data_IF_594386360710
#
_entry.id   IF_594386360710
#
_cell.length_a   1.000
_cell.length_b   1.000
_cell.length_c   1.000
_cell.angle_alpha   90.00
_cell.angle_beta   90.00
_cell.angle_gamma   90.00
#
_symmetry.space_group_name_H-M   'P 1'
#
loop_
_entity.id
_entity.type
_entity.pdbx_description
1 polymer ?
#
# COMPACT_ATOMS: atom_id res chain seq x y z
N UNK A 1 -19.56 18.86 6.67
CA UNK A 1 -18.61 17.93 6.19
C UNK A 1 -18.17 18.77 5.27
N UNK A 2 -16.74 18.20 4.68
CA UNK A 2 -15.54 18.67 3.71
C UNK A 2 -15.87 19.14 3.06
N UNK A 3 -17.32 18.56 2.15
CA UNK A 3 -17.93 19.15 1.18
C UNK A 3 -18.18 20.33 1.47
N UNK A 4 -19.15 20.37 2.44
CA UNK A 4 -20.21 21.65 2.39
C UNK A 4 -18.74 22.57 3.09
N UNK A 5 -18.13 22.65 3.84
CA UNK A 5 -16.97 23.95 4.23
C UNK A 5 -16.60 24.29 2.94
N UNK A 6 -16.22 23.45 2.16
CA UNK A 6 -15.68 24.14 0.55
C UNK A 6 -16.53 24.54 -0.20
N UNK A 7 -17.64 24.28 0.06
CA UNK A 7 -18.73 24.85 -0.49
C UNK A 7 -19.39 26.71 -0.44
N UNK A 8 -19.52 26.55 0.93
CA UNK A 8 -19.33 28.28 1.78
C UNK A 8 -17.77 28.40 1.56
N UNK A 9 -16.62 28.20 2.01
CA UNK A 9 -15.42 29.19 1.85
C UNK A 9 -15.34 29.12 0.58
N UNK A 10 -15.63 29.24 -0.64
CA UNK A 10 -16.07 28.99 -2.41
C UNK A 10 -17.20 30.28 -2.58
N UNK A 11 -18.41 30.19 -1.65
CA UNK A 11 -19.35 30.88 -1.84
C UNK A 11 -20.11 30.41 -2.78
N UNK A 12 -20.29 29.33 -2.85
CA UNK A 12 -21.14 28.30 -3.57
C UNK A 12 -22.23 27.94 -3.40
N UNK A 13 -23.73 28.59 -3.63
CA UNK A 13 -24.86 28.39 -3.45
C UNK A 13 -25.42 26.58 -3.84
N UNK A 14 -24.62 25.81 -4.57
CA UNK A 14 -25.17 24.69 -4.70
C UNK A 14 -23.94 23.88 -4.90
N UNK A 15 -24.19 22.48 -4.62
CA UNK A 15 -23.51 21.25 -4.92
C UNK A 15 -22.95 21.45 -6.30
N UNK A 16 -24.11 21.81 -7.39
CA UNK A 16 -23.98 21.85 -8.67
C UNK A 16 -23.08 22.87 -9.17
N UNK A 17 -23.26 24.10 -8.84
CA UNK A 17 -21.89 25.00 -8.93
C UNK A 17 -20.69 24.94 -8.34
N UNK A 18 -20.89 24.02 -7.12
CA UNK A 18 -19.13 23.71 -6.64
C UNK A 18 -18.44 22.87 -7.71
N UNK A 19 -19.72 21.90 -8.16
CA UNK A 19 -19.06 20.58 -9.08
C UNK A 19 -18.54 21.16 -10.32
N UNK A 20 -19.52 22.19 -10.69
CA UNK A 20 -18.88 22.86 -12.21
C UNK A 20 -17.87 23.19 -11.88
N UNK A 21 -17.57 24.06 -10.72
CA UNK A 21 -16.34 24.96 -10.66
C UNK A 21 -15.08 23.98 -10.77
N UNK A 22 -15.34 22.62 -10.18
CA UNK A 22 -14.09 21.55 -9.86
C UNK A 22 -13.50 21.22 -11.14
N UNK A 23 -14.89 21.00 -11.98
CA UNK A 23 -14.32 20.19 -13.46
C UNK A 23 -13.59 21.86 -14.13
N UNK A 24 -14.13 22.99 -14.54
CA UNK A 24 -13.72 23.61 -14.94
C UNK A 24 -12.01 24.66 -14.41
N UNK A 25 -11.88 24.03 -13.24
CA UNK A 25 -10.82 24.91 -12.88
C UNK A 25 -10.16 23.34 -11.90
N UNK A 26 -9.84 22.38 -12.77
CA UNK A 26 -8.97 21.02 -11.76
C UNK A 26 -7.55 21.25 -11.08
N UNK A 27 -7.11 22.05 -11.28
CA UNK A 27 -5.84 22.57 -10.52
C UNK A 27 -6.29 23.24 -9.30
N UNK A 28 -7.20 24.51 -9.39
CA UNK A 28 -7.31 25.11 -8.32
C UNK A 28 -8.32 24.00 -7.14
N UNK A 29 -9.15 23.06 -7.67
CA UNK A 29 -9.69 22.15 -6.56
C UNK A 29 -8.61 21.04 -6.30
N UNK A 30 -7.83 20.82 -7.07
CA UNK A 30 -7.31 19.67 -6.34
C UNK A 30 -5.88 20.02 -5.76
N UNK A 31 -5.51 21.58 -5.93
CA UNK A 31 -4.49 22.03 -4.81
C UNK A 31 -5.42 22.04 -3.29
N UNK A 32 -6.52 22.78 -3.57
CA UNK A 32 -7.54 22.78 -2.39
C UNK A 32 -7.32 21.48 -1.69
N UNK A 33 -7.64 20.17 -2.38
CA UNK A 33 -7.62 18.88 -1.97
C UNK A 33 -6.49 18.48 -0.89
N UNK A 34 -5.32 18.87 -1.61
CA UNK A 34 -3.84 18.71 -1.25
C UNK A 34 -3.45 19.28 0.31
N UNK A 35 -4.34 20.68 0.48
CA UNK A 35 -4.30 21.48 1.30
C UNK A 35 -5.02 20.72 2.17
N UNK A 36 -6.32 20.46 2.46
CA UNK A 36 -7.72 20.08 2.98
C UNK A 36 -7.15 18.68 3.60
N UNK A 37 -6.49 17.91 3.07
CA UNK A 37 -6.01 16.61 3.04
C UNK A 37 -4.66 16.48 3.77
N UNK A 38 -3.84 17.75 4.11
CA UNK A 38 -2.76 17.36 4.45
C UNK A 38 -1.81 16.88 4.34
N UNK A 39 -2.01 16.76 3.11
CA UNK A 39 -1.27 15.90 2.02
C UNK A 39 0.82 16.07 2.15
N UNK A 40 1.23 14.87 3.14
CA UNK A 40 2.68 15.23 3.18
C UNK A 40 3.19 14.74 2.37
N UNK A 41 3.98 16.27 1.87
CA UNK A 41 5.14 16.17 0.78
C UNK A 41 5.52 17.36 0.02
N UNK A 42 5.95 17.58 -1.04
CA UNK A 42 6.36 18.39 -2.44
C UNK A 42 5.12 18.68 -2.72
N UNK A 43 4.30 19.81 -3.01
CA UNK A 43 3.27 20.15 -4.20
C UNK A 43 3.87 20.03 -5.76
N UNK A 44 5.29 20.80 -5.20
CA UNK A 44 5.90 21.46 -6.63
C UNK A 44 5.26 22.68 -7.25
N UNK A 45 5.68 23.40 -8.14
CA UNK A 45 5.11 24.95 -9.00
C UNK A 45 4.08 24.71 -9.42
N UNK A 46 3.72 23.67 -10.22
CA UNK A 46 2.09 22.92 -10.86
C UNK A 46 1.55 22.42 -10.32
N UNK A 47 0.43 22.70 -10.10
CA UNK A 47 -1.12 22.15 -9.67
C UNK A 47 -1.44 20.86 -10.92
N UNK A 48 -1.90 21.37 -12.22
CA UNK A 48 -2.56 20.82 -12.94
C UNK A 48 -1.65 21.49 -14.79
N UNK A 49 -1.81 20.47 -15.94
CA UNK A 49 -1.23 20.54 -16.61
C UNK A 49 -2.25 19.95 -17.87
N UNK A 50 -3.05 20.35 -18.47
CA UNK A 50 -3.79 20.33 -19.25
C UNK A 50 -3.00 19.81 -20.85
N UNK A 51 -3.57 18.45 -21.16
CA UNK A 51 -3.28 17.50 -22.46
C UNK A 51 -4.38 18.08 -22.63
N UNK A 52 -3.91 17.62 -24.31
CA UNK A 52 -5.19 17.16 -25.33
C UNK A 52 -5.96 16.37 -25.51
N UNK A 53 -6.23 15.81 -24.19
CA UNK A 53 -7.33 14.14 -23.30
C UNK A 53 -7.05 13.73 -22.06
N UNK A 54 -8.04 13.45 -21.12
CA UNK A 54 -7.91 13.29 -19.58
C UNK A 54 -6.49 12.76 -19.72
N UNK A 55 -6.43 11.88 -20.18
CA UNK A 55 -4.99 10.56 -20.32
C UNK A 55 -4.10 11.20 -20.28
N UNK A 56 -3.74 12.22 -21.12
CA UNK A 56 -2.65 12.97 -21.54
C UNK A 56 -2.25 14.12 -20.69
N UNK A 57 -3.54 14.55 -19.43
CA UNK A 57 -3.73 15.50 -18.35
C UNK A 57 -2.53 15.39 -17.48
N UNK A 58 -1.98 16.34 -16.62
CA UNK A 58 -1.03 15.87 -15.37
C UNK A 58 -1.41 16.62 -14.99
N UNK A 59 -1.10 16.00 -13.25
CA UNK A 59 -1.78 16.31 -12.16
C UNK A 59 -0.91 16.75 -11.29
N UNK A 60 -0.03 17.94 -10.25
CA UNK A 60 1.12 17.76 -9.90
C UNK A 60 2.45 17.11 -10.92
N UNK A 61 2.79 17.60 -11.46
CA UNK A 61 3.96 16.98 -12.20
C UNK A 61 5.47 16.83 -11.52
N UNK A 62 5.52 17.93 -10.71
CA UNK A 62 7.02 18.09 -9.81
C UNK A 62 6.30 17.43 -8.35
N UNK A 63 5.48 17.18 -8.09
CA UNK A 63 5.41 16.66 -6.68
C UNK A 63 6.24 15.85 -6.09
N UNK A 64 6.67 15.82 -5.28
CA UNK A 64 7.43 14.56 -4.55
C UNK A 64 6.70 14.40 -3.08
N UNK A 65 6.21 13.06 -3.32
CA UNK A 65 5.72 12.43 -1.83
C UNK A 65 5.53 11.24 -2.04
N UNK A 66 5.47 10.21 -0.95
CA UNK A 66 5.32 9.02 -0.34
C UNK A 66 4.13 8.24 -0.13
N UNK A 67 3.34 7.30 -0.46
CA UNK A 67 2.06 6.98 0.11
C UNK A 67 2.07 6.71 1.36
N UNK A 68 2.85 5.73 1.78
CA UNK A 68 3.04 5.12 3.14
C UNK A 68 3.14 6.27 3.95
N UNK A 69 4.11 6.81 4.05
CA UNK A 69 4.48 8.19 4.66
C UNK A 69 3.10 8.87 4.92
N UNK A 70 2.25 9.22 4.28
CA UNK A 70 1.12 9.86 4.07
C UNK A 70 -0.09 8.93 5.18
N UNK A 71 -0.21 7.59 4.89
CA UNK A 71 -0.82 6.50 5.09
C UNK A 71 -0.92 7.00 6.79
N UNK A 72 0.81 6.79 7.03
CA UNK A 72 1.29 6.17 8.36
C UNK A 72 0.87 7.77 9.34
N UNK A 73 1.19 8.91 8.86
CA UNK A 73 1.12 10.37 9.53
C UNK A 73 -0.15 10.58 10.16
N UNK A 74 -1.09 9.81 9.91
CA UNK A 74 -1.96 10.12 10.50
C UNK A 74 -2.46 9.22 11.58
N UNK A 75 -3.43 9.23 12.80
CA UNK A 75 -4.00 8.36 13.93
C UNK A 75 -3.21 8.48 15.42
N UNK A 76 -3.58 8.66 16.43
CA UNK A 76 -2.54 8.44 18.02
C UNK A 76 -2.51 7.51 18.20
N UNK A 77 -0.92 7.33 18.36
CA UNK A 77 0.07 6.22 18.91
C UNK A 77 -1.31 4.90 19.31
N UNK A 78 -2.08 5.22 20.37
CA UNK A 78 -2.75 4.24 21.11
C UNK A 78 -3.94 4.33 20.51
N UNK A 79 -4.66 4.59 19.15
CA UNK A 79 -5.38 4.01 18.91
C UNK A 79 -5.57 2.98 17.58
N UNK A 80 -6.64 2.38 17.47
CA UNK A 80 -6.60 1.24 16.87
C UNK A 80 -6.19 1.81 15.40
N UNK A 81 -5.33 1.08 14.86
CA UNK A 81 -5.03 1.43 13.17
C UNK A 81 -5.44 0.25 12.16
N UNK A 82 -5.50 -1.21 12.92
CA UNK A 82 -6.34 -2.04 12.04
C UNK A 82 -6.81 -2.90 12.79
N UNK A 83 -7.79 -3.49 12.58
CA UNK A 83 -8.68 -4.52 12.94
C UNK A 83 -8.88 -5.66 12.06
N UNK A 84 -8.33 -6.45 12.06
CA UNK A 84 -8.49 -7.61 11.26
C UNK A 84 -9.53 -8.75 11.96
N UNK A 85 -10.35 -9.52 11.01
CA UNK A 85 -11.31 -10.06 11.32
C UNK A 85 -11.19 -11.48 10.35
N UNK A 86 -11.02 -12.85 11.05
CA UNK A 86 -10.54 -13.89 9.78
C UNK A 86 -12.16 -14.66 9.96
N UNK A 87 -12.66 -15.55 8.46
CA UNK A 87 -13.11 -16.20 8.57
C UNK A 87 -13.52 -17.03 9.88
N UNK A 88 -12.79 -17.78 10.64
CA UNK A 88 -12.63 -18.66 12.04
C UNK A 88 -13.42 -17.69 12.87
N UNK A 89 -13.46 -15.83 12.59
CA UNK A 89 -14.16 -15.41 14.01
C UNK A 89 -13.08 -15.19 14.98
N UNK A 90 -11.90 -15.19 14.56
CA UNK A 90 -10.55 -14.93 14.67
C UNK A 90 -10.28 -13.02 14.75
N UNK A 91 -10.44 -12.39 15.70
CA UNK A 91 -9.97 -10.91 15.87
C UNK A 91 -8.77 -10.83 16.42
N UNK A 92 -8.26 -9.31 15.41
CA UNK A 92 -7.04 -8.91 16.27
C UNK A 92 -7.03 -7.33 16.03
N UNK A 93 -6.56 -6.66 16.61
CA UNK A 93 -6.31 -5.40 16.44
C UNK A 93 -4.81 -4.63 16.74
N UNK A 94 -3.95 -3.99 15.98
CA UNK A 94 -2.96 -3.06 16.38
C UNK A 94 -3.48 -1.99 15.92
N UNK A 95 -2.47 -1.20 17.56
CA UNK A 95 -2.25 -0.05 17.59
C UNK A 95 -1.47 0.72 16.25
N UNK A 96 -1.69 2.65 16.53
CA UNK A 96 -1.15 3.12 14.93
C UNK A 96 0.94 3.07 15.48
N UNK A 97 0.89 2.93 16.63
CA UNK A 97 2.69 2.76 17.10
C UNK A 97 3.17 1.05 17.25
N UNK A 98 2.32 0.34 17.20
CA UNK A 98 2.80 -0.91 16.42
C UNK A 98 2.70 -0.93 14.96
N UNK A 99 1.88 -0.77 14.09
CA UNK A 99 1.88 -0.25 12.59
C UNK A 99 3.30 0.11 12.02
N UNK A 100 3.26 1.48 12.77
CA UNK A 100 4.50 1.99 12.70
C UNK A 100 5.99 1.60 12.41
N UNK A 101 5.51 0.77 13.83
CA UNK A 101 7.34 0.34 14.38
C UNK A 101 7.30 -0.90 13.39
N UNK A 102 6.06 -2.14 13.44
CA UNK A 102 6.62 -3.26 11.99
C UNK A 102 6.42 -2.65 10.84
N UNK A 103 6.07 -1.64 10.10
CA UNK A 103 6.22 -1.20 8.90
C UNK A 103 7.94 -0.44 8.85
N UNK A 104 8.22 -0.03 10.00
CA UNK A 104 9.60 -0.06 9.61
C UNK A 104 10.65 -0.87 10.15
N UNK A 105 10.74 -1.62 10.89
CA UNK A 105 10.95 -3.21 10.94
C UNK A 105 10.98 -3.87 9.53
N UNK A 106 10.09 -3.64 8.81
CA UNK A 106 9.65 -4.19 7.54
C UNK A 106 10.38 -3.95 6.48
N UNK A 107 10.59 -2.37 6.20
CA UNK A 107 11.46 -1.47 5.45
C UNK A 107 13.34 -1.58 5.66
N UNK A 108 13.28 -1.94 6.81
CA UNK A 108 14.70 -2.13 7.31
C UNK A 108 15.21 -3.79 7.14
N UNK A 109 14.14 -4.95 7.31
CA UNK A 109 14.35 -6.20 6.69
C UNK A 109 14.36 -6.51 5.14
N UNK A 110 13.91 -5.16 4.06
CA UNK A 110 13.59 -5.20 2.80
C UNK A 110 14.94 -4.70 2.25
N UNK A 111 15.67 -3.65 3.37
CA UNK A 111 16.64 -3.13 2.79
C UNK A 111 18.02 -3.78 3.06
N UNK A 112 17.67 -4.84 4.20
CA UNK A 112 19.07 -5.99 4.67
C UNK A 112 19.03 -6.94 3.37
N UNK A 113 17.89 -7.18 2.50
CA UNK A 113 17.73 -8.04 1.40
C UNK A 113 18.22 -7.75 0.24
N UNK A 114 18.76 -6.33 -0.39
CA UNK A 114 19.04 -5.15 -1.03
C UNK A 114 17.71 -4.68 -1.83
N UNK A 115 16.35 -4.22 -1.45
CA UNK A 115 15.91 -3.70 -1.96
C UNK A 115 16.17 -2.18 -2.24
N UNK A 116 16.05 -1.40 -2.98
CA UNK A 116 16.12 0.01 -2.95
C UNK A 116 14.62 0.44 -3.95
N UNK A 117 14.81 1.84 -3.89
CA UNK A 117 13.92 2.36 -4.39
C UNK A 117 13.66 2.09 -6.42
N UNK A 118 12.26 1.97 -6.78
CA UNK A 118 12.21 1.23 -7.44
C UNK A 118 12.39 -0.31 -7.96
N UNK A 119 12.84 -0.69 -7.13
CA UNK A 119 12.85 -2.22 -7.22
C UNK A 119 11.20 -2.90 -6.68
N UNK A 120 10.55 -4.05 -7.26
CA UNK A 120 9.58 -4.78 -7.14
C UNK A 120 9.51 -5.81 -6.22
N UNK A 121 8.42 -6.18 -5.28
CA UNK A 121 8.23 -6.94 -4.64
C UNK A 121 6.88 -7.18 -4.28
N UNK A 122 6.38 -8.56 -4.12
CA UNK A 122 5.69 -9.30 -4.49
C UNK A 122 5.11 -10.47 -3.23
N UNK A 123 3.61 -10.58 -3.58
CA UNK A 123 2.80 -10.71 -2.20
C UNK A 123 1.56 -11.65 -3.03
N UNK A 124 1.72 -13.16 -2.62
CA UNK A 124 0.69 -13.94 -2.97
C UNK A 124 0.44 -14.72 -1.60
N UNK A 125 -0.74 -14.18 -1.44
CA UNK A 125 -1.42 -14.01 0.16
C UNK A 125 -3.10 -13.82 0.40
N UNK A 126 -3.49 -14.09 1.57
CA UNK A 126 -4.64 -13.58 2.12
C UNK A 126 -4.54 -12.13 2.34
N UNK A 127 -5.92 -11.75 3.10
CA UNK A 127 -6.32 -10.40 3.64
C UNK A 127 -6.31 -10.57 5.13
N UNK A 128 -4.82 -10.33 5.00
CA UNK A 128 -4.05 -10.46 6.83
C UNK A 128 -3.44 -9.22 6.80
N UNK A 129 -3.28 -9.29 8.16
CA UNK A 129 -2.48 -7.65 9.10
C UNK A 129 -0.90 -7.73 8.17
N UNK A 130 -0.28 -8.87 7.93
CA UNK A 130 0.65 -8.98 7.55
C UNK A 130 1.22 -8.53 6.09
N UNK A 131 -0.02 -8.61 4.99
CA UNK A 131 -0.09 -8.17 3.64
C UNK A 131 0.03 -7.02 3.83
N UNK A 132 -0.67 -5.95 4.89
CA UNK A 132 -0.55 -4.66 4.58
C UNK A 132 0.39 -3.95 5.00
N UNK A 133 1.25 -4.87 6.23
CA UNK A 133 2.43 -4.37 6.47
C UNK A 133 3.58 -4.43 6.06
N UNK A 134 3.53 -5.58 5.04
CA UNK A 134 4.77 -5.50 4.26
C UNK A 134 4.49 -4.77 2.79
N UNK A 135 3.38 -4.34 2.60
CA UNK A 135 3.28 -3.53 1.54
C UNK A 135 3.43 -2.03 1.77
N UNK A 136 2.97 -1.47 3.35
CA UNK A 136 3.32 -0.20 3.43
C UNK A 136 5.02 -0.34 3.90
N UNK A 137 5.18 -0.97 4.18
CA UNK A 137 6.98 -1.26 4.51
C UNK A 137 7.34 -1.32 3.07
N UNK A 138 7.35 -1.96 2.15
CA UNK A 138 7.99 -1.53 0.69
C UNK A 138 7.89 -0.25 0.02
N UNK A 139 6.56 0.50 0.32
CA UNK A 139 5.97 1.26 0.10
C UNK A 139 6.68 2.92 0.42
N UNK A 140 7.62 1.93 1.63
CA UNK A 140 7.99 3.43 2.35
C UNK A 140 9.38 4.33 1.89
N UNK A 141 10.22 3.00 1.65
CA UNK A 141 10.96 2.89 0.49
C UNK A 141 11.47 3.07 -0.65
N UNK A 142 10.06 3.27 -1.46
CA UNK A 142 9.80 3.64 -2.57
C UNK A 142 9.67 2.63 -3.72
N UNK A 143 10.00 0.96 -3.24
CA UNK A 143 9.68 0.03 -3.74
C UNK A 143 8.23 -0.35 -4.63
N UNK A 144 8.13 -1.17 -5.56
CA UNK A 144 6.66 -1.39 -5.98
C UNK A 144 6.26 -2.85 -5.94
N UNK A 145 5.05 -2.63 -5.18
CA UNK A 145 4.65 -3.54 -4.58
C UNK A 145 3.09 -4.02 -5.77
N UNK A 146 3.05 -5.63 -5.72
CA UNK A 146 1.98 -6.41 -6.75
C UNK A 146 1.67 -7.40 -5.82
N UNK A 147 0.45 -7.37 -5.52
CA UNK A 147 -0.13 -8.57 -4.93
C UNK A 147 -0.89 -9.72 -5.31
N UNK A 148 -1.33 -10.76 -5.28
CA UNK A 148 -2.32 -11.69 -5.87
C UNK A 148 -2.78 -12.54 -4.28
N UNK A 149 -4.41 -12.73 -4.91
CA UNK A 149 -4.61 -14.05 -3.79
C UNK A 149 -4.11 -15.22 -3.53
N UNK A 150 -4.73 -15.93 -2.35
CA UNK A 150 -4.09 -17.64 -2.72
C UNK A 150 -4.73 -18.72 -3.22
N UNK A 151 -5.91 -18.16 -3.87
CA UNK A 151 -6.94 -18.97 -4.99
C UNK A 151 -6.13 -18.80 -6.29
N UNK A 152 -5.13 -18.03 -6.57
CA UNK A 152 -4.41 -18.10 -8.28
C UNK A 152 -3.96 -19.17 -8.29
N UNK A 153 -3.81 -20.10 -8.99
CA UNK A 153 -2.90 -21.01 -9.73
C UNK A 153 -1.15 -20.43 -9.61
N UNK A 154 -0.40 -21.62 -9.28
CA UNK A 154 0.99 -21.34 -9.52
C UNK A 154 1.42 -20.39 -11.07
N UNK A 155 0.83 -20.95 -12.21
CA UNK A 155 1.36 -20.36 -13.66
C UNK A 155 0.55 -18.95 -13.26
N UNK A 156 -0.60 -18.80 -13.20
CA UNK A 156 -1.33 -17.11 -13.66
C UNK A 156 -0.48 -16.26 -12.18
N UNK A 157 0.07 -16.92 -11.01
CA UNK A 157 0.99 -16.01 -10.51
C UNK A 157 2.11 -15.78 -10.75
N UNK A 158 2.86 -16.85 -11.37
CA UNK A 158 4.31 -16.50 -12.48
C UNK A 158 4.07 -15.67 -13.66
N UNK A 159 2.80 -15.49 -14.33
CA UNK A 159 2.37 -14.24 -15.86
C UNK A 159 2.38 -13.34 -15.29
N UNK A 160 2.02 -13.16 -13.68
CA UNK A 160 2.08 -11.53 -13.08
C UNK A 160 3.46 -11.26 -12.99
N UNK A 161 3.67 -11.83 -11.97
CA UNK A 161 5.02 -11.51 -11.13
C UNK A 161 6.18 -11.82 -11.76
N UNK A 162 6.38 -13.07 -12.50
CA UNK A 162 7.75 -13.08 -13.66
C UNK A 162 7.70 -11.69 -14.29
N UNK A 163 6.52 -10.61 -14.97
CA UNK A 163 6.89 -9.72 -15.34
C UNK A 163 7.63 -8.73 -15.21
N UNK A 164 6.99 -8.97 -13.40
CA UNK A 164 7.99 -7.33 -13.11
C UNK A 164 9.53 -7.86 -12.12
N UNK A 165 9.94 -8.95 -12.39
CA UNK A 165 11.35 -9.37 -11.82
C UNK A 165 11.15 -9.24 -10.17
N UNK A 166 10.76 -9.37 -9.36
CA UNK A 166 10.59 -9.40 -8.02
C UNK A 166 12.07 -9.95 -7.12
N UNK A 167 12.34 -9.06 -6.12
CA UNK A 167 12.92 -9.39 -5.44
C UNK A 167 13.00 -10.56 -3.81
N UNK A 168 11.53 -9.58 -3.80
CA UNK A 168 11.42 -10.68 -1.91
C UNK A 168 9.87 -10.91 -2.54
N UNK A 169 9.73 -12.01 -1.89
CA UNK A 169 7.93 -12.72 -2.65
C UNK A 169 7.41 -13.28 -0.63
N UNK A 170 6.51 -12.89 -0.28
CA UNK A 170 5.81 -12.91 0.58
C UNK A 170 4.55 -14.04 0.33
N UNK A 171 4.89 -15.04 1.07
CA UNK A 171 3.77 -16.00 0.52
C UNK A 171 3.25 -16.84 1.36
N UNK A 172 1.77 -17.02 1.05
CA UNK A 172 0.60 -17.92 1.75
C UNK A 172 1.19 -19.27 2.60
N UNK A 173 1.43 -19.54 3.70
CA UNK A 173 1.05 -20.77 4.20
C UNK A 173 -0.32 -21.59 4.38
N UNK A 174 -1.24 -20.97 4.18
CA UNK A 174 -2.65 -21.45 3.97
C UNK A 174 -3.77 -19.96 3.94
N UNK A 175 -4.82 -20.57 4.02
CA UNK A 175 -5.93 -19.76 4.52
C UNK A 175 -7.10 -20.37 4.86
N UNK A 176 -8.41 -19.72 5.36
CA UNK A 176 -9.83 -20.37 5.81
C UNK A 176 -10.83 -19.88 4.49
N UNK A 177 -11.42 -20.50 4.18
CA UNK A 177 -12.32 -20.05 3.30
C UNK A 177 -13.89 -20.85 2.97
N UNK A 178 -14.79 -20.28 2.93
CA UNK A 178 -16.02 -21.30 3.55
C UNK A 178 -16.13 -22.32 4.41
N UNK A 179 -15.30 -21.94 5.49
CA UNK A 179 -15.42 -23.11 6.63
C UNK A 179 -14.73 -23.98 6.50
N UNK A 180 -13.46 -23.82 5.32
CA UNK A 180 -12.17 -25.24 5.35
C UNK A 180 -10.94 -24.08 4.86
N UNK A 181 -9.80 -25.37 5.45
CA UNK A 181 -8.57 -24.73 5.26
C UNK A 181 -8.16 -24.93 4.18
N UNK A 182 -7.47 -24.24 3.55
CA UNK A 182 -6.53 -24.43 2.22
C UNK A 182 -5.13 -24.58 2.29
N UNK A 183 -4.44 -25.37 3.07
CA UNK A 183 -2.50 -25.30 2.80
C UNK A 183 -2.19 -24.95 1.14
N UNK A 184 -1.26 -23.83 1.69
CA UNK A 184 -0.60 -23.55 0.48
C UNK A 184 0.92 -23.75 0.69
N UNK A 185 1.10 -24.40 1.13
CA UNK A 185 2.89 -24.42 1.35
C UNK A 185 3.33 -25.29 -0.04
N UNK A 186 2.44 -26.40 -0.66
CA UNK A 186 3.11 -26.80 -2.06
C UNK A 186 3.03 -26.01 -3.17
N UNK A 187 1.91 -25.30 -3.38
CA UNK A 187 1.91 -24.45 -4.52
C UNK A 187 2.86 -23.11 -4.03
N UNK A 188 3.39 -22.70 -3.02
CA UNK A 188 4.04 -21.67 -2.19
C UNK A 188 5.23 -21.77 -3.04
N UNK A 189 5.73 -23.68 -2.53
CA UNK A 189 6.90 -23.64 -2.77
C UNK A 189 7.02 -24.28 -4.74
N UNK A 190 6.08 -23.79 -5.17
CA UNK A 190 6.09 -24.27 -6.51
C UNK A 190 6.35 -22.49 -7.34
N UNK A 191 5.78 -21.60 -7.20
CA UNK A 191 5.70 -20.22 -7.34
C UNK A 191 7.24 -19.59 -6.91
N UNK A 192 8.09 -20.41 -5.95
CA UNK A 192 9.15 -19.15 -5.60
C UNK A 192 10.10 -20.09 -6.87
N UNK A 193 9.68 -21.58 -7.47
CA UNK A 193 10.96 -21.84 -8.26
C UNK A 193 10.36 -21.13 -9.66
N UNK A 194 8.96 -20.72 -9.85
CA UNK A 194 8.95 -20.05 -10.96
C UNK A 194 9.17 -18.38 -10.52
N UNK A 195 9.93 -17.84 -9.77
CA UNK A 195 10.46 -16.89 -9.92
C UNK A 195 11.82 -16.20 -9.07
N UNK A 196 12.51 -16.70 -10.42
CA UNK A 196 13.99 -16.83 -10.18
C UNK A 196 14.50 -15.67 -9.86
N UNK A 197 14.22 -14.30 -10.11
CA UNK A 197 14.48 -13.17 -9.12
C UNK A 197 15.00 -12.81 -8.15
N UNK A 198 13.68 -13.64 -7.42
CA UNK A 198 13.56 -13.92 -6.03
C UNK A 198 14.76 -14.37 -4.95
N UNK A 199 15.21 -13.15 -4.44
CA UNK A 199 16.24 -13.60 -3.56
C UNK A 199 15.87 -13.70 -2.03
N UNK A 200 14.60 -13.29 -1.52
CA UNK A 200 14.30 -13.72 -0.41
C UNK A 200 12.67 -13.77 -0.46
N UNK A 201 12.25 -15.21 0.28
CA UNK A 201 10.79 -15.81 0.22
C UNK A 201 10.88 -15.58 1.78
N UNK A 202 9.65 -15.10 2.34
CA UNK A 202 8.80 -15.17 3.51
C UNK A 202 7.58 -15.52 3.18
N UNK A 203 7.48 -16.59 4.72
CA UNK A 203 6.28 -17.24 4.94
C UNK A 203 5.38 -16.10 5.92
N UNK A 204 3.98 -16.40 5.35
CA UNK A 204 3.23 -15.38 6.47
C UNK A 204 3.71 -15.82 8.01
N UNK A 205 3.78 -16.93 8.33
CA UNK A 205 4.37 -17.92 9.73
C UNK A 205 5.63 -17.11 9.92
N UNK A 206 6.46 -16.89 9.67
CA UNK A 206 7.81 -16.18 10.11
C UNK A 206 7.81 -14.89 9.21
N UNK A 207 7.04 -14.57 9.24
CA UNK A 207 6.62 -12.64 9.24
C UNK A 207 7.28 -11.92 10.57
N UNK A 208 7.09 -12.30 11.04
CA UNK A 208 7.17 -11.54 12.37
C UNK A 208 9.22 -12.00 13.15
N UNK A 209 9.24 -13.04 12.76
CA UNK A 209 10.75 -13.82 12.88
C UNK A 209 11.53 -12.67 12.14
N UNK A 210 11.05 -12.94 10.72
CA UNK A 210 11.47 -12.11 9.76
C UNK A 210 12.16 -10.47 9.85
N UNK A 211 11.34 -10.32 10.73
CA UNK A 211 11.16 -8.59 10.89
C UNK A 211 11.92 -8.55 12.21
N UNK A 212 12.34 -9.65 13.68
CA UNK A 212 12.34 -9.25 14.52
C UNK A 212 14.01 -8.45 15.08
N UNK A 213 14.55 -9.10 14.08
CA UNK A 213 16.36 -7.94 14.06
C UNK A 213 16.19 -6.45 13.87
N UNK A 214 15.10 -5.81 13.33
CA UNK A 214 15.04 -4.84 12.96
C UNK A 214 13.99 -4.22 13.88
N UNK A 215 13.13 -4.63 14.83
CA UNK A 215 12.27 -4.17 15.46
C UNK A 215 12.91 -2.89 16.44
N UNK A 216 12.68 -2.10 16.16
CA UNK A 216 13.77 -0.24 16.85
C UNK A 216 13.82 0.33 15.87
N UNK A 217 14.08 -0.09 14.66
CA UNK A 217 14.17 0.59 13.36
C UNK A 217 13.40 2.05 13.11
N UNK A 218 14.18 2.96 12.85
CA UNK A 218 13.60 3.95 12.04
C UNK A 218 13.08 4.58 10.54
#
# INVERSE_FOLDING_TARGET
TALERLQSDKGFDSYASLHQWSVDNPGDFWSRAWDDNQVVGSKGSTNYVQGADFISSKFFPDARLNVAENLLAHGDANEVAIVSILETGVRTEITWAELRTKVAATAAAMRAEGVVTGDRVVAWVPNVTETIIYGLGALSIGAVVSTASPDFAPHAVEDRFGQVEPKVFLAADGYNYNGKYFDCSEKSAEIEKLLPTVKKTVRISEFDTWIAPFMGAE
#
